data_IF_092766186640
#
_entry.id   IF_092766186640
#
_cell.length_a   1.000
_cell.length_b   1.000
_cell.length_c   1.000
_cell.angle_alpha   90.00
_cell.angle_beta   90.00
_cell.angle_gamma   90.00
#
_symmetry.space_group_name_H-M   'P 1'
#
loop_
_entity.id
_entity.type
_entity.pdbx_description
1 polymer ?
#
# COMPACT_ATOMS: atom_id res chain seq x y z
N UNK A 1 15.08 2.99 13.78
CA UNK A 1 14.53 1.50 13.29
C UNK A 1 13.99 0.72 13.90
N UNK A 2 12.92 0.37 13.32
CA UNK A 2 11.56 -1.07 13.33
C UNK A 2 11.91 -2.31 13.10
N UNK A 3 11.54 -3.06 13.81
CA UNK A 3 11.06 -4.43 13.66
C UNK A 3 9.86 -4.78 12.49
N UNK A 4 10.13 -5.28 11.22
CA UNK A 4 9.20 -5.52 10.77
C UNK A 4 7.94 -6.37 10.56
N UNK A 5 7.04 -5.90 10.60
CA UNK A 5 5.81 -7.21 11.02
C UNK A 5 5.96 -7.32 12.46
N UNK A 6 6.21 -6.76 12.84
CA UNK A 6 6.00 -6.77 15.01
C UNK A 6 4.77 -7.62 15.53
N UNK A 7 3.60 -6.83 14.81
CA UNK A 7 2.12 -7.45 15.00
C UNK A 7 1.71 -8.97 15.12
N UNK A 8 1.72 -9.13 13.08
CA UNK A 8 1.90 -10.09 13.05
C UNK A 8 2.98 -10.97 13.86
N UNK A 9 4.00 -11.24 13.97
CA UNK A 9 4.64 -11.81 14.86
C UNK A 9 4.31 -11.84 16.41
N UNK A 10 3.20 -10.94 16.90
CA UNK A 10 2.60 -11.66 18.03
C UNK A 10 1.32 -12.07 17.75
N UNK A 11 0.74 -11.65 16.65
CA UNK A 11 -0.59 -12.34 16.34
C UNK A 11 -0.35 -14.02 16.24
N UNK A 12 0.87 -14.19 15.57
CA UNK A 12 0.98 -15.77 15.14
C UNK A 12 1.65 -16.27 16.39
N UNK A 13 2.62 -15.75 17.18
CA UNK A 13 3.62 -16.42 17.87
C UNK A 13 3.24 -15.91 19.61
N UNK A 14 2.53 -14.94 19.59
CA UNK A 14 2.12 -14.27 20.97
C UNK A 14 3.00 -13.90 21.84
N UNK A 15 2.59 -12.57 22.73
CA UNK A 15 3.33 -11.88 23.28
C UNK A 15 4.56 -11.69 23.78
N UNK A 16 4.23 -13.25 24.19
CA UNK A 16 5.75 -13.48 24.95
C UNK A 16 6.37 -13.97 24.26
N UNK A 17 6.44 -14.36 23.27
CA UNK A 17 7.49 -14.43 21.31
C UNK A 17 7.62 -13.01 21.42
N UNK A 18 6.68 -11.94 21.30
CA UNK A 18 7.47 -11.15 20.92
C UNK A 18 7.99 -10.05 21.84
N UNK A 19 8.35 -10.00 23.22
CA UNK A 19 8.99 -9.36 24.03
C UNK A 19 10.13 -10.18 24.39
N UNK A 20 10.43 -11.59 23.88
CA UNK A 20 11.25 -12.16 23.87
C UNK A 20 12.23 -11.83 22.71
N UNK A 21 11.85 -11.40 21.26
CA UNK A 21 12.38 -10.96 20.22
C UNK A 21 12.83 -9.62 20.12
N UNK A 22 12.22 -8.78 21.17
CA UNK A 22 12.84 -7.15 21.36
C UNK A 22 13.61 -7.66 22.50
N UNK A 23 14.06 -8.21 23.00
CA UNK A 23 14.90 -8.68 24.56
C UNK A 23 16.58 -9.26 23.45
N UNK A 24 15.57 -9.94 22.46
CA UNK A 24 16.67 -10.57 21.39
C UNK A 24 17.62 -9.37 21.20
N UNK A 25 17.16 -8.51 20.11
CA UNK A 25 17.16 -7.39 19.20
C UNK A 25 18.04 -6.47 20.07
N UNK A 26 17.60 -6.18 21.62
CA UNK A 26 18.17 -5.20 22.41
C UNK A 26 19.47 -5.82 22.61
N UNK A 27 19.84 -7.25 23.07
CA UNK A 27 20.70 -7.70 23.43
C UNK A 27 22.33 -7.61 22.22
N UNK A 28 21.25 -7.94 21.05
CA UNK A 28 22.28 -7.25 19.88
C UNK A 28 23.05 -5.84 19.55
N UNK A 29 21.97 -4.78 19.72
CA UNK A 29 22.33 -3.99 19.70
C UNK A 29 23.31 -3.33 20.75
N UNK A 30 22.65 -3.28 21.91
CA UNK A 30 23.73 -3.41 23.29
C UNK A 30 24.98 -4.27 23.24
N UNK A 31 25.29 -5.06 22.50
CA UNK A 31 27.00 -5.91 22.24
C UNK A 31 27.17 -5.28 20.87
N UNK A 32 26.48 -4.73 20.03
CA UNK A 32 27.49 -4.09 19.16
C UNK A 32 27.60 -2.75 18.72
N UNK A 33 26.85 -1.79 19.68
CA UNK A 33 26.78 -0.46 20.57
C UNK A 33 27.74 0.05 20.85
N UNK A 34 28.85 0.45 21.19
CA UNK A 34 29.83 0.52 22.38
C UNK A 34 29.95 2.37 22.48
N UNK A 35 30.02 2.72 23.72
CA UNK A 35 30.02 3.96 24.14
C UNK A 35 31.99 4.65 23.17
N UNK A 36 31.12 5.27 22.49
CA UNK A 36 30.64 6.94 22.98
C UNK A 36 28.83 6.92 22.34
N UNK A 37 28.94 5.70 21.43
CA UNK A 37 27.49 5.47 20.76
C UNK A 37 26.76 4.36 21.39
N UNK A 38 25.30 5.41 21.66
CA UNK A 38 24.40 4.62 22.14
C UNK A 38 22.98 4.05 21.86
N UNK A 39 22.41 3.45 22.44
CA UNK A 39 20.94 2.89 21.80
C UNK A 39 19.68 3.15 23.15
N UNK A 40 18.25 3.37 22.80
CA UNK A 40 17.35 3.35 23.39
C UNK A 40 16.32 2.56 22.20
N UNK A 41 15.47 2.40 23.34
CA UNK A 41 13.98 1.68 22.83
C UNK A 41 13.41 3.30 23.07
N UNK A 42 12.41 3.77 21.98
CA UNK A 42 11.51 4.83 22.53
C UNK A 42 10.08 4.23 22.23
N UNK A 43 9.98 3.19 22.30
CA UNK A 43 8.31 2.32 22.33
C UNK A 43 8.18 0.99 21.42
N UNK A 44 7.19 0.67 21.73
CA UNK A 44 6.97 -0.75 20.72
C UNK A 44 7.88 -1.69 20.44
N UNK A 45 7.65 -1.68 19.17
CA UNK A 45 9.05 -2.18 18.17
C UNK A 45 9.98 -1.20 17.99
N UNK A 46 10.23 -0.17 18.57
CA UNK A 46 11.42 0.59 17.71
C UNK A 46 12.62 1.25 18.88
N UNK A 47 13.25 1.41 18.12
CA UNK A 47 14.81 1.44 18.59
C UNK A 47 15.32 2.88 17.93
N UNK A 48 16.42 3.53 18.73
CA UNK A 48 16.67 4.60 18.15
C UNK A 48 18.29 4.46 18.69
N UNK A 49 19.47 4.44 17.75
CA UNK A 49 20.75 4.49 18.00
C UNK A 49 21.64 5.94 17.49
N UNK A 50 22.27 6.28 18.34
CA UNK A 50 22.99 7.14 18.06
C UNK A 50 24.13 7.19 17.99
N UNK A 51 24.98 7.77 16.96
CA UNK A 51 26.25 7.54 16.41
C UNK A 51 27.34 9.31 16.83
N UNK A 52 28.02 9.15 18.05
CA UNK A 52 28.96 10.22 17.80
C UNK A 52 30.18 10.29 17.40
N UNK A 53 30.37 11.64 16.82
CA UNK A 53 31.94 11.79 16.62
C UNK A 53 31.84 10.83 14.52
N UNK A 54 31.20 11.15 13.68
CA UNK A 54 30.98 10.59 12.45
C UNK A 54 31.53 11.01 11.56
N UNK A 55 32.59 10.55 10.99
CA UNK A 55 33.38 11.35 9.90
C UNK A 55 32.80 11.88 8.53
N UNK A 56 31.83 11.04 8.26
CA UNK A 56 31.10 10.72 7.10
C UNK A 56 29.90 9.83 7.07
N UNK A 57 29.42 10.01 5.62
CA UNK A 57 28.14 9.30 5.81
C UNK A 57 28.65 7.87 5.37
N UNK A 58 29.51 7.55 4.89
CA UNK A 58 29.99 6.43 4.70
C UNK A 58 30.26 5.27 6.08
N UNK A 59 30.88 6.16 7.16
CA UNK A 59 31.09 5.49 8.06
C UNK A 59 29.77 4.95 8.61
N UNK A 60 28.67 6.02 8.73
CA UNK A 60 27.33 5.62 9.48
C UNK A 60 27.26 4.53 8.85
N UNK A 61 27.02 4.26 7.25
CA UNK A 61 26.76 3.51 6.38
C UNK A 61 26.95 1.95 6.58
N UNK A 62 28.90 2.05 7.02
CA UNK A 62 28.87 0.60 7.52
C UNK A 62 29.15 0.18 8.47
N UNK A 63 28.68 1.31 9.65
CA UNK A 63 27.95 1.15 11.04
C UNK A 63 26.50 0.14 10.86
N UNK A 64 26.02 0.93 10.23
CA UNK A 64 24.43 0.38 9.79
C UNK A 64 24.19 -0.80 8.98
N UNK A 65 25.12 -1.05 8.11
CA UNK A 65 24.84 -2.25 7.64
C UNK A 65 25.82 -4.01 8.38
N UNK A 66 26.81 -3.25 9.37
CA UNK A 66 27.21 -4.16 10.54
C UNK A 66 26.28 -4.55 10.92
N UNK A 67 25.75 -3.40 11.87
CA UNK A 67 24.40 -4.09 12.85
C UNK A 67 23.04 -4.71 12.42
N UNK A 68 23.15 -4.50 10.76
CA UNK A 68 21.66 -5.10 10.04
C UNK A 68 22.46 -6.70 10.21
N UNK A 69 23.72 -6.76 9.54
CA UNK A 69 23.88 -8.35 9.63
C UNK A 69 24.05 -9.12 10.97
N UNK A 70 23.98 -8.66 12.19
CA UNK A 70 23.94 -9.16 13.19
C UNK A 70 22.38 -9.41 13.54
N UNK A 71 21.56 -8.39 13.47
CA UNK A 71 20.18 -8.01 13.83
C UNK A 71 19.52 -9.42 12.51
N UNK A 72 20.36 -9.86 11.47
CA UNK A 72 19.58 -10.42 10.45
C UNK A 72 19.91 -11.91 10.69
N UNK A 73 20.75 -12.42 11.80
CA UNK A 73 20.73 -13.47 12.04
C UNK A 73 19.11 -14.17 12.81
N UNK A 74 19.19 -15.39 12.28
CA UNK A 74 18.08 -16.43 12.88
C UNK A 74 17.63 -16.23 14.18
N UNK A 75 16.39 -15.48 14.53
CA UNK A 75 16.04 -15.49 15.86
C UNK A 75 15.66 -16.81 16.25
N UNK A 76 16.10 -17.90 16.95
CA UNK A 76 15.68 -19.29 17.44
C UNK A 76 14.54 -19.18 18.64
N UNK A 77 13.48 -19.52 18.54
CA UNK A 77 12.60 -19.87 19.47
C UNK A 77 11.75 -21.53 19.51
N UNK A 78 11.80 -22.11 20.66
CA UNK A 78 11.45 -23.59 20.47
C UNK A 78 11.53 -24.20 19.34
N UNK A 79 13.55 -24.24 19.58
CA UNK A 79 13.81 -25.22 17.77
C UNK A 79 13.11 -24.67 16.57
N UNK A 80 13.07 -23.62 16.53
CA UNK A 80 12.37 -22.81 15.21
C UNK A 80 13.15 -21.32 15.20
N UNK A 81 13.61 -21.51 14.17
CA UNK A 81 14.16 -20.32 13.59
C UNK A 81 13.43 -19.28 12.51
N UNK A 82 13.30 -18.21 12.91
CA UNK A 82 12.79 -16.97 12.91
C UNK A 82 13.94 -15.61 12.22
N UNK A 83 13.06 -15.58 10.21
CA UNK A 83 13.96 -14.51 9.87
C UNK A 83 13.38 -13.31 10.16
N UNK A 84 14.41 -12.40 10.66
CA UNK A 84 13.16 -10.82 11.24
C UNK A 84 14.28 -10.10 10.10
N UNK A 85 13.47 -8.93 9.80
CA UNK A 85 13.90 -7.50 8.69
C UNK A 85 13.66 -6.75 9.71
N UNK A 86 14.38 -5.37 9.17
CA UNK A 86 14.45 -4.02 10.15
C UNK A 86 14.26 -3.02 8.84
N UNK A 87 13.70 -2.28 9.37
CA UNK A 87 13.75 -0.51 8.99
C UNK A 87 14.23 0.18 9.39
N UNK A 88 15.33 0.58 8.66
CA UNK A 88 16.33 1.65 9.39
C UNK A 88 16.00 3.21 8.58
N UNK A 89 15.94 4.18 9.24
CA UNK A 89 15.93 5.68 9.04
C UNK A 89 17.46 6.37 9.54
N UNK A 90 17.40 7.70 8.89
CA UNK A 90 19.04 7.90 9.60
C UNK A 90 18.71 9.32 8.98
N UNK A 91 19.14 10.02 10.39
CA UNK A 91 19.39 11.39 10.34
C UNK A 91 20.72 12.02 10.77
N UNK A 92 21.40 13.16 9.89
CA UNK A 92 23.10 13.26 10.11
C UNK A 92 22.84 14.53 10.35
N UNK A 93 23.19 15.23 11.93
CA UNK A 93 23.42 16.84 12.89
C UNK A 93 24.56 17.20 11.76
N UNK A 94 24.79 18.38 11.39
CA UNK A 94 23.64 19.11 11.58
C UNK A 94 22.80 19.04 10.02
N UNK A 95 23.13 19.00 9.45
CA UNK A 95 22.44 18.75 7.90
C UNK A 95 20.95 18.43 7.80
N UNK A 96 20.60 17.41 8.88
CA UNK A 96 18.98 17.08 8.44
C UNK A 96 18.35 17.33 9.98
N UNK A 97 19.45 18.30 10.38
CA UNK A 97 17.79 19.16 11.56
C UNK A 97 19.72 19.43 12.83
N UNK A 98 19.35 20.75 13.25
CA UNK A 98 20.01 20.53 14.26
C UNK A 98 19.26 20.66 15.69
N UNK A 99 18.32 20.18 15.93
CA UNK A 99 17.80 19.89 17.27
C UNK A 99 17.20 18.40 17.30
N UNK A 100 16.90 17.74 18.62
CA UNK A 100 16.61 16.17 18.84
C UNK A 100 15.12 16.27 17.95
N UNK A 101 14.48 16.73 18.20
CA UNK A 101 12.81 16.71 18.12
C UNK A 101 13.48 16.64 16.32
N UNK A 102 13.88 17.65 15.62
CA UNK A 102 13.97 17.69 14.08
C UNK A 102 14.66 16.19 13.65
N UNK A 103 15.57 15.94 13.96
CA UNK A 103 16.38 14.49 14.08
C UNK A 103 15.24 13.42 14.05
N UNK A 104 15.16 13.60 15.29
CA UNK A 104 14.13 12.43 15.48
C UNK A 104 13.19 11.98 14.42
N UNK A 105 12.04 12.74 14.19
CA UNK A 105 10.91 13.66 12.85
C UNK A 105 11.64 12.94 11.50
N UNK A 106 12.91 13.43 11.57
CA UNK A 106 13.37 12.95 10.06
C UNK A 106 14.01 11.86 9.63
N UNK A 107 14.53 11.30 10.83
CA UNK A 107 14.78 9.42 10.73
C UNK A 107 14.18 9.00 10.97
N UNK A 108 12.41 9.34 11.35
CA UNK A 108 11.28 8.30 11.64
C UNK A 108 10.82 8.36 9.94
N UNK A 109 10.60 9.89 9.54
CA UNK A 109 10.22 9.85 8.26
C UNK A 109 11.16 8.87 6.90
N UNK A 110 12.51 8.98 7.47
CA UNK A 110 13.45 8.23 6.48
C UNK A 110 12.95 6.50 6.40
N UNK A 111 12.96 6.22 8.10
CA UNK A 111 12.46 4.83 8.14
C UNK A 111 11.56 4.76 8.08
N UNK A 112 10.21 5.31 7.68
CA UNK A 112 8.66 4.90 7.32
C UNK A 112 8.98 4.94 5.86
N UNK A 113 9.49 5.59 5.02
CA UNK A 113 9.92 5.42 3.63
C UNK A 113 10.70 3.51 3.39
N UNK A 114 11.33 3.71 4.33
CA UNK A 114 12.33 2.16 4.23
C UNK A 114 10.95 0.98 4.08
N UNK A 115 10.57 1.18 5.37
CA UNK A 115 8.86 0.30 5.63
C UNK A 115 8.35 -0.16 4.68
N UNK A 116 7.35 0.85 3.48
CA UNK A 116 7.07 1.00 2.95
C UNK A 116 7.28 0.45 1.48
N UNK A 117 8.66 0.74 1.28
CA UNK A 117 9.27 0.91 -0.24
C UNK A 117 10.54 -0.24 -0.53
N UNK A 118 11.21 -0.21 0.59
CA UNK A 118 12.52 -1.13 0.27
C UNK A 118 11.82 -2.44 0.92
N UNK A 119 11.70 -2.24 2.54
CA UNK A 119 11.55 -3.37 3.28
C UNK A 119 12.99 -4.02 3.77
N UNK A 120 13.26 -4.54 5.18
CA UNK A 120 14.74 -4.65 4.79
C UNK A 120 15.48 -3.68 4.75
N UNK A 121 15.96 -2.90 5.11
CA UNK A 121 16.96 -1.89 4.86
C UNK A 121 17.25 -0.40 5.38
N UNK A 122 17.64 0.17 4.88
CA UNK A 122 17.82 1.68 5.63
C UNK A 122 18.17 2.61 4.23
N UNK A 123 17.80 4.14 5.03
CA UNK A 123 17.77 5.09 3.99
C UNK A 123 18.12 6.10 4.90
N UNK A 124 19.35 7.07 4.16
CA UNK A 124 19.33 8.36 4.34
C UNK A 124 18.04 9.59 4.49
N UNK A 125 18.10 10.56 5.52
CA UNK A 125 17.32 11.30 5.39
C UNK A 125 17.00 11.90 4.19
N UNK A 126 16.59 12.47 3.34
CA UNK A 126 16.23 13.72 2.06
C UNK A 126 15.66 14.33 1.96
N UNK A 127 15.59 15.67 1.66
CA UNK A 127 14.26 16.24 1.65
C UNK A 127 13.23 16.17 1.08
N UNK A 128 13.86 15.04 -0.18
CA UNK A 128 12.52 14.62 -1.00
C UNK A 128 11.88 13.26 -0.58
N UNK A 129 12.21 12.92 0.15
CA UNK A 129 11.42 11.75 1.01
C UNK A 129 10.20 12.57 2.05
N UNK A 130 10.90 13.71 2.64
CA UNK A 130 9.58 14.74 3.38
C UNK A 130 8.64 15.57 2.30
N UNK A 131 9.18 16.05 1.52
CA UNK A 131 8.36 16.14 0.26
C UNK A 131 7.22 15.26 -0.36
N UNK A 132 7.67 13.92 -0.88
CA UNK A 132 6.64 12.81 -0.96
C UNK A 132 5.75 12.48 0.30
N UNK A 133 5.87 12.38 1.36
CA UNK A 133 5.32 12.19 2.79
C UNK A 133 4.16 13.15 2.82
N UNK A 134 4.63 14.11 2.89
CA UNK A 134 3.48 15.49 2.94
C UNK A 134 2.53 15.26 1.22
N UNK A 135 2.92 15.06 0.12
CA UNK A 135 1.98 14.92 -1.12
C UNK A 135 0.98 13.74 -0.31
N UNK A 136 1.73 12.77 0.27
CA UNK A 136 0.41 11.62 0.28
C UNK A 136 -0.53 11.59 1.14
N UNK A 137 0.46 12.95 2.97
CA UNK A 137 -0.68 12.81 3.28
C UNK A 137 -2.15 13.98 2.93
N UNK A 138 -1.68 14.81 2.02
CA UNK A 138 -2.49 15.59 1.20
C UNK A 138 -3.15 15.00 -0.18
N UNK A 139 -2.67 14.05 -0.66
CA UNK A 139 -3.31 13.31 -1.34
C UNK A 139 -4.99 12.28 -0.75
N UNK A 140 -3.95 11.89 0.53
CA UNK A 140 -5.35 10.86 1.57
C UNK A 140 -6.65 12.14 1.61
N UNK A 141 -6.10 13.00 2.42
CA UNK A 141 -7.14 14.10 2.92
C UNK A 141 -8.11 14.70 1.84
N UNK A 142 -7.24 14.85 0.71
CA UNK A 142 -8.19 15.60 -0.96
C UNK A 142 -9.12 14.17 -1.30
N UNK A 143 -8.09 12.98 -1.41
CA UNK A 143 -9.54 11.49 -2.00
C UNK A 143 -10.69 11.22 -1.16
N UNK A 144 -10.03 11.37 0.26
CA UNK A 144 -11.74 11.36 1.14
C UNK A 144 -12.61 12.40 1.34
N UNK A 145 -12.29 13.56 0.46
CA UNK A 145 -13.50 14.05 -0.13
C UNK A 145 -13.93 14.29 -1.41
N UNK A 146 -13.04 13.41 -1.89
CA UNK A 146 -13.79 13.50 -3.50
C UNK A 146 -14.63 12.51 -3.90
N UNK A 147 -15.53 11.64 -3.39
CA UNK A 147 -16.44 11.22 -3.38
C UNK A 147 -18.13 12.12 -3.22
N UNK A 148 -17.79 12.43 -1.62
CA UNK A 148 -18.98 13.79 -1.72
C UNK A 148 -18.77 14.98 -2.59
N UNK A 149 -18.07 15.20 -2.75
CA UNK A 149 -17.45 16.61 -4.11
C UNK A 149 -17.76 16.05 -5.48
N UNK A 150 -18.30 15.09 -5.45
CA UNK A 150 -18.47 14.37 -6.94
C UNK A 150 -17.38 14.83 -8.30
N UNK A 151 -16.02 14.46 -7.27
CA UNK A 151 -15.11 14.83 -8.39
C UNK A 151 -14.42 13.51 -9.14
N UNK A 152 -15.36 12.45 -8.76
CA UNK A 152 -14.67 11.05 -10.23
C UNK A 152 -15.79 11.40 -10.97
N UNK A 153 -15.15 10.83 -12.16
CA UNK A 153 -15.66 10.53 -13.95
C UNK A 153 -15.05 9.35 -14.27
N UNK A 154 -16.06 8.70 -14.78
CA UNK A 154 -15.82 7.52 -15.58
C UNK A 154 -15.45 7.97 -17.32
N UNK A 155 -14.34 7.71 -17.81
CA UNK A 155 -14.10 7.88 -19.31
C UNK A 155 -13.94 6.21 -20.14
N UNK A 156 -14.83 6.49 -21.01
CA UNK A 156 -14.75 5.37 -21.90
C UNK A 156 -13.76 4.88 -22.79
N UNK A 157 -13.27 3.71 -22.58
CA UNK A 157 -12.39 3.31 -24.11
C UNK A 157 -12.86 2.86 -24.59
N UNK A 158 -12.85 2.40 -26.47
CA UNK A 158 -13.48 1.47 -26.61
C UNK A 158 -12.87 0.34 -27.28
N UNK A 159 -13.59 -0.21 -26.93
CA UNK A 159 -12.70 -1.90 -27.50
C UNK A 159 -13.01 -2.63 -29.36
N UNK A 160 -12.27 -2.76 -29.75
CA UNK A 160 -12.62 -2.95 -31.56
C UNK A 160 -12.85 -4.24 -31.99
N UNK A 161 -13.37 -5.17 -32.39
CA UNK A 161 -13.18 -6.39 -33.12
C UNK A 161 -11.83 -5.80 -34.41
N UNK A 162 -11.19 -6.10 -34.06
CA UNK A 162 -10.03 -6.28 -35.82
C UNK A 162 -10.84 -6.95 -37.01
N UNK A 163 -11.72 -8.29 -36.86
CA UNK A 163 -11.49 -8.96 -37.65
C UNK A 163 -13.06 -7.91 -38.85
N UNK A 164 -13.97 -7.23 -38.00
CA UNK A 164 -14.56 -6.67 -38.62
C UNK A 164 -14.86 -5.01 -38.13
N UNK A 165 -13.76 -4.12 -38.15
CA UNK A 165 -13.72 -2.74 -37.45
C UNK A 165 -14.94 -2.51 -36.38
N UNK A 166 -15.22 -3.15 -36.13
CA UNK A 166 -16.93 -2.70 -35.06
C UNK A 166 -16.47 -2.60 -33.64
N UNK A 167 -17.21 -1.77 -32.80
CA UNK A 167 -16.74 -1.69 -31.86
C UNK A 167 -17.85 -2.25 -30.98
N UNK A 168 -17.09 -3.60 -29.94
CA UNK A 168 -17.68 -4.60 -29.31
C UNK A 168 -18.00 -3.95 -27.81
N UNK A 169 -16.99 -3.16 -27.22
CA UNK A 169 -17.50 -2.93 -26.20
C UNK A 169 -16.71 -1.68 -25.81
N UNK A 170 -17.02 -1.07 -24.67
CA UNK A 170 -15.79 -0.59 -23.97
C UNK A 170 -15.63 -0.67 -22.18
N UNK A 171 -14.19 0.06 -22.25
CA UNK A 171 -13.20 -0.08 -20.62
C UNK A 171 -13.94 1.13 -19.84
N UNK A 172 -14.23 1.01 -18.50
CA UNK A 172 -14.34 2.21 -17.62
C UNK A 172 -13.38 2.79 -17.54
N UNK A 173 -13.06 3.61 -17.43
CA UNK A 173 -11.45 4.01 -16.61
C UNK A 173 -12.38 5.25 -15.98
N UNK A 174 -11.60 4.91 -14.68
CA UNK A 174 -11.98 6.13 -13.03
C UNK A 174 -10.85 7.71 -13.62
N UNK A 175 -11.88 8.66 -13.56
CA UNK A 175 -10.73 10.23 -13.94
C UNK A 175 -11.32 10.91 -12.61
N UNK A 176 -10.33 11.04 -12.11
CA UNK A 176 -10.47 12.01 -10.56
C UNK A 176 -10.07 13.85 -10.74
N UNK A 177 -11.02 14.88 -11.13
CA UNK A 177 -11.01 15.88 -11.44
C UNK A 177 -10.84 16.66 -10.09
N UNK A 178 -9.99 17.13 -9.27
CA UNK A 178 -9.43 18.11 -8.16
C UNK A 178 -9.81 19.44 -8.56
N UNK A 179 -10.42 20.07 -7.74
CA UNK A 179 -10.75 21.80 -8.16
C UNK A 179 -9.45 22.11 -8.26
N UNK A 180 -8.22 22.16 -7.53
CA UNK A 180 -6.71 23.06 -7.91
C UNK A 180 -5.99 22.32 -8.64
N UNK A 181 -5.90 20.80 -8.35
CA UNK A 181 -4.58 20.10 -9.06
C UNK A 181 -5.18 20.05 -10.96
N UNK A 182 -6.35 19.65 -10.89
CA UNK A 182 -6.96 19.74 -12.14
C UNK A 182 -7.27 17.74 -12.57
N UNK A 183 -6.85 17.01 -13.23
CA UNK A 183 -7.09 15.46 -13.50
C UNK A 183 -5.91 14.77 -13.06
N UNK A 184 -6.26 13.96 -11.89
CA UNK A 184 -4.85 13.45 -11.23
C UNK A 184 -5.05 11.80 -11.85
N UNK A 185 -3.93 11.23 -12.23
CA UNK A 185 -3.73 10.38 -12.76
C UNK A 185 -4.46 8.59 -11.91
N UNK A 186 -5.03 7.96 -11.97
CA UNK A 186 -5.02 6.80 -11.22
C UNK A 186 -4.07 6.27 -10.39
N UNK A 187 -2.97 5.85 -11.73
CA UNK A 187 -2.13 4.96 -11.09
C UNK A 187 -1.09 5.77 -9.82
N UNK A 188 -1.36 7.29 -9.66
CA UNK A 188 -1.32 8.20 -8.24
C UNK A 188 -2.04 7.60 -7.09
N UNK A 189 -3.50 7.91 -7.21
CA UNK A 189 -4.62 7.65 -6.12
C UNK A 189 -5.11 6.49 -5.84
N UNK A 190 -4.95 5.29 -6.84
CA UNK A 190 -5.63 4.21 -6.63
C UNK A 190 -5.08 3.56 -5.40
N UNK A 191 -3.03 3.19 -5.23
CA UNK A 191 -2.61 2.46 -4.73
C UNK A 191 -2.46 3.06 -3.38
N UNK A 192 -3.15 4.72 -3.14
CA UNK A 192 -3.27 5.00 -1.90
C UNK A 192 -4.46 4.97 -1.73
N UNK A 193 -5.72 4.81 -2.24
CA UNK A 193 -6.93 4.14 -2.07
C UNK A 193 -6.84 2.92 -1.04
N UNK A 194 -6.47 2.19 -1.95
CA UNK A 194 -6.07 0.53 -1.50
C UNK A 194 -5.78 0.54 -0.30
N UNK A 195 -4.51 1.24 0.02
CA UNK A 195 -3.48 0.84 1.24
C UNK A 195 -4.60 1.40 2.54
N UNK A 196 -5.19 2.76 2.28
CA UNK A 196 -6.19 3.11 3.38
C UNK A 196 -7.82 2.56 3.18
N UNK A 197 -7.80 1.56 2.46
CA UNK A 197 -9.31 1.29 2.63
C UNK A 197 -10.63 1.71 1.95
N UNK A 198 -9.95 2.95 1.46
CA UNK A 198 -11.31 3.79 0.49
C UNK A 198 -11.25 2.89 -1.03
N UNK A 199 -10.49 2.58 -1.42
CA UNK A 199 -10.73 1.70 -2.74
C UNK A 199 -12.19 1.03 -2.87
N UNK A 200 -12.75 0.56 -1.43
CA UNK A 200 -13.85 0.07 -1.74
C UNK A 200 -15.10 0.99 -2.09
N UNK A 201 -15.08 1.89 -1.33
CA UNK A 201 -16.10 3.13 -1.46
C UNK A 201 -16.14 4.02 -2.84
N UNK A 202 -15.18 3.82 -3.72
CA UNK A 202 -14.60 4.23 -4.96
C UNK A 202 -14.80 3.14 -6.41
N UNK A 203 -14.71 2.14 -5.96
CA UNK A 203 -15.33 1.44 -6.57
C UNK A 203 -17.19 0.68 -6.63
N UNK A 204 -17.77 0.84 -5.37
CA UNK A 204 -19.05 1.04 -5.72
C UNK A 204 -19.62 2.29 -6.07
N UNK A 205 -18.83 3.24 -6.22
CA UNK A 205 -19.29 4.37 -6.59
C UNK A 205 -19.27 4.57 -8.65
N UNK A 206 -17.81 3.79 -8.78
CA UNK A 206 -17.26 3.15 -9.82
C UNK A 206 -18.61 2.48 -10.69
N UNK A 207 -18.96 1.43 -9.99
CA UNK A 207 -19.87 0.17 -10.52
C UNK A 207 -21.35 0.94 -10.60
N UNK A 208 -21.66 1.14 -9.59
CA UNK A 208 -22.98 2.54 -9.61
C UNK A 208 -23.26 3.16 -11.36
N UNK A 209 -21.91 4.31 -11.24
CA UNK A 209 -22.12 4.95 -12.35
C UNK A 209 -21.94 4.38 -13.99
N UNK A 210 -21.16 3.08 -13.81
CA UNK A 210 -20.71 2.69 -15.07
C UNK A 210 -21.98 1.61 -15.20
N UNK A 211 -22.23 0.87 -14.59
CA UNK A 211 -24.27 -0.07 -14.87
C UNK A 211 -25.01 1.57 -14.91
N UNK A 212 -24.97 2.39 -14.37
CA UNK A 212 -26.44 3.38 -14.86
C UNK A 212 -25.88 3.80 -16.35
N UNK A 213 -25.02 3.75 -16.90
CA UNK A 213 -23.75 4.75 -17.73
C UNK A 213 -24.54 3.28 -18.93
N UNK A 214 -24.35 2.23 -18.77
CA UNK A 214 -24.59 0.81 -19.69
C UNK A 214 -26.24 0.95 -19.69
N UNK A 215 -26.91 1.09 -18.69
CA UNK A 215 -28.61 0.89 -18.94
C UNK A 215 -28.56 2.12 -19.95
N UNK A 216 -28.33 3.39 -19.89
CA UNK A 216 -28.64 4.69 -20.97
C UNK A 216 -28.43 4.38 -22.45
N UNK A 217 -27.18 2.92 -22.71
CA UNK A 217 -26.74 2.73 -23.80
C UNK A 217 -27.26 1.71 -24.24
N UNK A 218 -27.97 0.81 -23.46
CA UNK A 218 -28.95 -0.14 -23.94
C UNK A 218 -30.09 0.43 -24.10
N UNK A 219 -31.15 1.98 -23.82
CA UNK A 219 -32.31 2.35 -24.17
C UNK A 219 -31.58 3.10 -25.31
N UNK A 220 -30.86 3.82 -25.71
CA UNK A 220 -30.03 4.03 -27.13
C UNK A 220 -30.02 3.06 -27.94
N UNK A 221 -30.27 1.32 -27.64
CA UNK A 221 -30.08 0.61 -28.81
C UNK A 221 -28.54 -0.02 -28.77
N UNK A 222 -27.95 0.01 -28.09
CA UNK A 222 -26.44 -0.46 -27.67
C UNK A 222 -25.98 -1.30 -26.87
N UNK A 223 -27.61 -2.28 -26.99
CA UNK A 223 -27.47 -3.63 -26.36
C UNK A 223 -26.59 -4.68 -26.44
N UNK A 224 -25.77 -5.01 -27.42
CA UNK A 224 -25.09 -5.86 -27.56
C UNK A 224 -23.53 -5.31 -27.08
N UNK A 225 -23.20 -4.01 -26.80
CA UNK A 225 -22.15 -3.93 -26.11
C UNK A 225 -21.57 -3.88 -25.10
N UNK A 226 -20.28 -4.88 -24.54
CA UNK A 226 -19.76 -5.17 -23.26
C UNK A 226 -19.60 -3.80 -22.94
N UNK A 227 -19.28 -4.13 -20.95
CA UNK A 227 -18.56 -2.64 -20.28
C UNK A 227 -18.08 -3.58 -19.55
N UNK A 228 -16.60 -3.26 -19.70
CA UNK A 228 -15.41 -3.70 -18.72
C UNK A 228 -15.20 -2.55 -17.93
N UNK A 229 -15.15 -3.86 -16.38
CA UNK A 229 -14.63 -2.52 -15.22
C UNK A 229 -13.66 -3.13 -14.69
N UNK A 230 -12.49 -2.46 -14.32
CA UNK A 230 -11.57 -2.55 -13.30
C UNK A 230 -12.25 -2.73 -12.09
N UNK A 231 -11.52 -4.10 -11.36
CA UNK A 231 -11.25 -4.20 -9.66
C UNK A 231 -10.47 -4.26 -8.76
N UNK A 232 -10.17 -4.06 -7.78
CA UNK A 232 -8.78 -4.35 -7.05
C UNK A 232 -8.63 -5.86 -6.48
N UNK A 233 -7.14 -6.24 -6.46
CA UNK A 233 -7.10 -7.27 -5.94
C UNK A 233 -8.00 -7.48 -4.79
N UNK A 234 -7.72 -6.17 -3.67
CA UNK A 234 -8.31 -6.04 -2.62
C UNK A 234 -9.96 -6.69 -1.91
N UNK A 235 -10.41 -6.29 -3.05
CA UNK A 235 -11.84 -6.71 -3.12
C UNK A 235 -12.26 -7.90 -3.78
N UNK A 236 -11.69 -8.58 -4.58
CA UNK A 236 -12.24 -9.61 -4.78
C UNK A 236 -11.86 -11.13 -3.82
N UNK A 237 -10.93 -11.17 -3.06
CA UNK A 237 -10.93 -11.91 -1.30
C UNK A 237 -12.21 -11.69 -0.33
N UNK A 238 -12.88 -10.56 -0.98
CA UNK A 238 -13.89 -9.59 0.44
C UNK A 238 -15.25 -10.50 -0.22
N UNK A 239 -15.53 -11.54 1.02
CA UNK A 239 -16.60 -12.37 0.74
C UNK A 239 -18.17 -11.51 0.23
N UNK A 240 -17.96 -10.35 0.87
CA UNK A 240 -19.34 -9.68 1.18
C UNK A 240 -19.09 -9.06 -0.49
N UNK A 241 -18.57 -8.69 -1.30
CA UNK A 241 -18.45 -7.78 -2.58
C UNK A 241 -19.18 -8.50 -3.29
N UNK A 242 -19.23 -9.76 -4.04
CA UNK A 242 -19.90 -10.40 -5.03
C UNK A 242 -21.60 -10.40 -4.56
N UNK A 243 -22.02 -9.98 -3.53
CA UNK A 243 -23.38 -9.64 -3.33
C UNK A 243 -23.67 -8.38 -3.42
N UNK A 244 -22.88 -7.64 -3.28
CA UNK A 244 -22.96 -5.64 -3.22
C UNK A 244 -22.86 -5.71 -5.05
N UNK A 245 -21.90 -6.67 -5.96
CA UNK A 245 -22.30 -6.53 -7.13
C UNK A 245 -24.07 -6.88 -8.29
N UNK A 246 -24.33 -8.61 -7.20
CA UNK A 246 -25.54 -8.72 -7.64
C UNK A 246 -26.73 -7.83 -7.49
N UNK A 247 -26.62 -7.50 -6.24
CA UNK A 247 -27.46 -6.24 -5.57
C UNK A 247 -27.25 -5.35 -6.42
N UNK A 248 -26.14 -4.40 -6.97
CA UNK A 248 -26.49 -3.61 -8.17
C UNK A 248 -26.97 -4.10 -9.17
N UNK A 249 -26.53 -5.07 -9.95
CA UNK A 249 -26.70 -5.71 -11.25
C UNK A 249 -28.54 -5.84 -11.41
N UNK A 250 -29.18 -6.22 -10.17
CA UNK A 250 -30.50 -6.28 -10.34
C UNK A 250 -31.36 -5.32 -9.93
N UNK A 251 -30.59 -3.87 -9.38
CA UNK A 251 -31.34 -2.71 -9.16
C UNK A 251 -31.66 -2.00 -10.57
N UNK A 252 -30.64 -2.33 -11.41
CA UNK A 252 -30.29 -1.98 -12.82
C UNK A 252 -30.61 -2.60 -14.09
N UNK A 253 -31.02 -3.75 -13.50
CA UNK A 253 -31.59 -4.33 -14.32
C UNK A 253 -31.09 -4.87 -16.26
N UNK A 254 -29.91 -4.73 -15.78
CA UNK A 254 -28.84 -5.25 -17.03
C UNK A 254 -28.46 -6.52 -17.09
N UNK A 255 -28.83 -7.62 -17.89
CA UNK A 255 -27.77 -8.70 -18.51
C UNK A 255 -26.35 -8.70 -17.91
N UNK A 256 -26.29 -10.03 -17.15
CA UNK A 256 -24.71 -9.94 -16.28
C UNK A 256 -23.65 -10.40 -17.39
N UNK A 257 -24.38 -10.85 -18.69
CA UNK A 257 -23.25 -11.26 -19.81
C UNK A 257 -22.98 -10.35 -20.45
N UNK A 258 -23.11 -8.88 -20.30
CA UNK A 258 -22.81 -7.48 -20.79
C UNK A 258 -21.36 -6.59 -19.93
N UNK A 259 -21.86 -7.80 -18.50
CA UNK A 259 -20.82 -6.90 -18.18
C UNK A 259 -19.26 -7.60 -17.26
N UNK A 260 -18.15 -7.16 -18.05
CA UNK A 260 -16.63 -7.71 -17.65
C UNK A 260 -15.96 -7.26 -16.89
N UNK A 261 -15.56 -8.02 -15.77
CA UNK A 261 -14.73 -7.31 -14.56
C UNK A 261 -13.08 -8.12 -14.32
N UNK A 262 -12.08 -7.08 -14.41
CA UNK A 262 -11.32 -7.26 -15.01
C UNK A 262 -10.04 -6.92 -13.52
N UNK A 263 -8.66 -7.67 -13.47
CA UNK A 263 -8.25 -7.62 -12.05
C UNK A 263 -6.95 -7.68 -12.52
N UNK A 264 -6.07 -6.99 -12.16
CA UNK A 264 -4.49 -7.35 -12.81
C UNK A 264 -4.08 -8.48 -12.24
N UNK A 265 -3.12 -9.58 -12.87
CA UNK A 265 -2.54 -10.47 -13.11
C UNK A 265 -2.15 -10.37 -11.54
N UNK A 266 -0.84 -9.29 -11.04
CA UNK A 266 -0.45 -9.37 -9.61
C UNK A 266 -1.17 -9.25 -8.60
N UNK A 267 -2.36 -8.34 -8.95
CA UNK A 267 -3.82 -8.72 -7.74
C UNK A 267 -3.95 -10.50 -7.38
N UNK A 268 -4.26 -10.98 -8.74
CA UNK A 268 -4.49 -12.49 -8.46
C UNK A 268 -3.24 -13.14 -7.84
N UNK A 269 -2.37 -13.28 -7.87
CA UNK A 269 -0.68 -13.48 -7.73
C UNK A 269 -0.43 -13.49 -6.19
N UNK A 270 -1.24 -12.67 -5.37
CA UNK A 270 -0.92 -12.60 -3.78
C UNK A 270 -1.51 -12.99 -2.56
N UNK A 271 -2.89 -13.67 -3.66
CA UNK A 271 -4.37 -14.84 -2.82
C UNK A 271 -4.35 -15.96 -4.02
N UNK A 272 -3.58 -16.73 -4.60
CA UNK A 272 -4.06 -17.51 -5.19
C UNK A 272 -5.44 -18.70 -4.79
N UNK A 273 -4.58 -18.66 -3.99
CA UNK A 273 -5.88 -19.75 -3.31
C UNK A 273 -6.93 -19.79 -2.89
N UNK A 274 -7.02 -18.32 -1.93
CA UNK A 274 -8.65 -17.73 -2.12
C UNK A 274 -9.28 -17.41 -3.37
N UNK A 275 -8.01 -16.53 -4.17
CA UNK A 275 -8.92 -15.69 -5.39
C UNK A 275 -9.41 -16.64 -6.42
N UNK A 276 -8.55 -17.85 -6.65
CA UNK A 276 -9.09 -18.91 -7.45
C UNK A 276 -10.71 -19.68 -7.23
N UNK A 277 -11.24 -19.97 -6.13
CA UNK A 277 -12.81 -20.20 -5.25
C UNK A 277 -13.49 -18.88 -5.48
N UNK A 278 -13.18 -17.45 -5.51
CA UNK A 278 -13.80 -16.34 -5.59
C UNK A 278 -14.03 -16.29 -6.66
N UNK A 279 -13.12 -16.37 -7.48
CA UNK A 279 -13.21 -15.64 -9.48
C UNK A 279 -14.48 -16.61 -9.92
N UNK A 280 -14.92 -17.95 -9.51
CA UNK A 280 -15.77 -19.29 -9.88
C UNK A 280 -17.60 -18.46 -9.62
N UNK A 281 -17.42 -17.44 -8.54
CA UNK A 281 -18.55 -16.96 -8.31
C UNK A 281 -18.94 -16.04 -8.75
N UNK A 282 -17.59 -15.43 -9.81
CA UNK A 282 -18.02 -14.16 -11.05
C UNK A 282 -18.58 -14.65 -11.91
N UNK A 283 -18.32 -15.85 -12.33
CA UNK A 283 -18.63 -16.58 -13.64
C UNK A 283 -20.31 -16.15 -13.26
N UNK A 284 -20.99 -15.56 -13.66
CA UNK A 284 -22.51 -15.66 -13.45
C UNK A 284 -22.92 -15.78 -14.57
#
# INVERSE_FOLDING_TARGET
MDVDNFKHINDTLGHISGDLLLKYVANILKYQVKAPDFVARLGGDEFAIVFEDIKNRQEVTDKIKWLLKYLRRPWIIDSQEFFISYSVGIAIYPEDGENLSTLLKNSDVAMYYVKKNMKDDYCFYLLEIQEQNSKKIKMINDLRHAIDNKEFALFYQPIINLSNGRIIGAEALIRWFHPIKGMISPMEFIPIAEEIGLIHDIERWILKTALEQKKQWEDMGYDDMRLSINISGKSVTRACFINEIRDLLSKVKIKNDKIQFEVTETALMEDLNESTKDLRKYRI
#
